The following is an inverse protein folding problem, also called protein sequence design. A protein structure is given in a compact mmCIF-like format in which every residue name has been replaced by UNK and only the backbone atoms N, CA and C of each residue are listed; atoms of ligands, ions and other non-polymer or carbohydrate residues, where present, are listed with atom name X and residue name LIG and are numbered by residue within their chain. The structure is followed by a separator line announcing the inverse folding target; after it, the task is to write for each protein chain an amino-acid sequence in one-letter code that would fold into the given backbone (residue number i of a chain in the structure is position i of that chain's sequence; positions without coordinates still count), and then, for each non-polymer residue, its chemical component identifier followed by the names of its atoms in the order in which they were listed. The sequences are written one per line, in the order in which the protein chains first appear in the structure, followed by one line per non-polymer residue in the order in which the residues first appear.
data_IF_328826736830
#
_entry.id   IF_328826736830
#
_cell.length_a   1.000
_cell.length_b   1.000
_cell.length_c   1.000
_cell.angle_alpha   90.00
_cell.angle_beta   90.00
_cell.angle_gamma   90.00
#
_symmetry.space_group_name_H-M   'P 1'
#
loop_
_entity.id
_entity.type
_entity.pdbx_description
1 polymer ?
#
# COMPACT_ATOMS: atom_id res chain seq x y z
N UNK A 1 -2.89 -37.09 -9.09
CA UNK A 1 -3.37 -36.00 -8.07
C UNK A 1 -4.30 -35.56 -8.61
N UNK A 2 -5.19 -34.88 -7.61
CA UNK A 2 -6.50 -33.83 -7.95
C UNK A 2 -6.85 -33.42 -9.00
N UNK A 3 -5.72 -32.75 -9.77
CA UNK A 3 -5.30 -32.12 -11.14
C UNK A 3 -5.70 -33.15 -12.22
N UNK A 4 -4.82 -34.33 -12.50
CA UNK A 4 -4.86 -35.51 -13.29
C UNK A 4 -6.57 -35.86 -13.38
N UNK A 5 -7.23 -35.81 -12.08
CA UNK A 5 -8.73 -36.11 -11.94
C UNK A 5 -9.89 -35.47 -12.58
N UNK A 6 -9.28 -34.35 -12.58
CA UNK A 6 -10.42 -33.14 -13.62
C UNK A 6 -11.52 -32.97 -13.23
N UNK A 7 -12.55 -33.75 -12.53
CA UNK A 7 -13.64 -33.92 -12.11
C UNK A 7 -14.46 -35.26 -11.42
N UNK A 8 -15.59 -35.07 -10.57
CA UNK A 8 -16.10 -35.87 -9.67
C UNK A 8 -14.91 -35.84 -8.65
N UNK A 9 -14.78 -34.85 -8.05
CA UNK A 9 -13.85 -35.16 -6.56
C UNK A 9 -14.99 -35.67 -5.62
N UNK A 10 -14.42 -36.59 -4.49
CA UNK A 10 -15.14 -37.03 -3.50
C UNK A 10 -14.50 -36.43 -2.32
N UNK A 11 -15.42 -36.09 -1.19
CA UNK A 11 -15.58 -35.79 -0.21
C UNK A 11 -13.64 -35.94 0.66
N UNK A 12 -13.11 -37.12 -0.01
CA UNK A 12 -11.56 -37.22 0.52
C UNK A 12 -10.89 -36.29 -0.27
N UNK A 13 -11.05 -36.39 -1.63
CA UNK A 13 -10.71 -35.30 -2.36
C UNK A 13 -10.21 -34.01 -2.11
N UNK A 14 -11.51 -33.34 -1.15
CA UNK A 14 -11.66 -32.21 -1.06
C UNK A 14 -10.92 -32.37 0.42
N UNK A 15 -11.01 -33.44 1.50
CA UNK A 15 -10.14 -33.22 2.61
C UNK A 15 -8.24 -32.93 2.02
N UNK A 16 -8.43 -33.99 0.93
CA UNK A 16 -6.81 -33.51 0.22
C UNK A 16 -6.43 -32.54 0.32
N UNK A 17 -7.13 -31.56 -0.51
CA UNK A 17 -7.08 -30.12 -1.07
C UNK A 17 -6.82 -29.09 0.08
N UNK A 18 -7.62 -28.92 1.21
CA UNK A 18 -7.81 -28.46 2.29
C UNK A 18 -6.90 -28.48 3.41
N UNK A 19 -6.60 -30.07 3.47
CA UNK A 19 -5.21 -29.79 4.01
C UNK A 19 -4.03 -29.50 3.43
N UNK A 20 -4.11 -29.70 2.22
CA UNK A 20 -2.56 -28.83 1.70
C UNK A 20 -2.78 -27.34 1.37
N UNK A 21 -4.05 -26.38 1.37
CA UNK A 21 -4.38 -25.43 1.53
C UNK A 21 -3.82 -24.83 3.04
N UNK A 22 -3.92 -25.39 4.18
CA UNK A 22 -3.61 -25.34 5.42
C UNK A 22 -2.26 -25.40 5.62
N UNK A 23 -1.48 -25.97 4.91
CA UNK A 23 -0.09 -26.36 5.23
C UNK A 23 0.35 -24.93 4.44
N UNK A 24 -0.05 -24.62 3.59
CA UNK A 24 0.35 -23.29 2.80
C UNK A 24 0.34 -22.14 3.43
N UNK A 25 -1.02 -21.61 4.14
CA UNK A 25 -0.90 -20.84 5.03
C UNK A 25 -0.14 -21.14 6.09
N UNK A 26 -0.35 -22.08 7.40
CA UNK A 26 0.51 -22.14 7.82
C UNK A 26 2.34 -21.50 7.21
N UNK A 27 2.72 -21.67 6.79
CA UNK A 27 4.33 -21.70 6.05
C UNK A 27 3.89 -19.54 5.77
N UNK A 28 3.19 -19.40 5.68
CA UNK A 28 3.07 -17.72 4.98
C UNK A 28 3.43 -16.64 5.92
N UNK A 29 3.49 -17.08 7.15
CA UNK A 29 4.40 -16.12 8.21
C UNK A 29 5.59 -16.01 8.47
N UNK A 30 5.29 -17.72 9.08
CA UNK A 30 7.35 -17.73 9.43
C UNK A 30 8.02 -17.64 7.39
N UNK A 31 7.78 -17.76 6.80
CA UNK A 31 8.53 -17.56 5.76
C UNK A 31 8.83 -16.04 5.92
N UNK A 32 7.55 -15.09 5.66
CA UNK A 32 7.69 -13.38 5.83
C UNK A 32 8.73 -13.26 6.89
N UNK A 33 9.10 -13.60 8.05
CA UNK A 33 9.62 -13.77 9.30
C UNK A 33 10.82 -14.34 8.84
N UNK A 34 11.34 -15.18 8.38
CA UNK A 34 12.25 -15.87 8.16
C UNK A 34 13.19 -14.72 6.75
N UNK A 35 12.94 -14.30 5.84
CA UNK A 35 12.66 -13.76 5.06
C UNK A 35 13.40 -12.34 5.37
N UNK A 36 12.56 -11.34 6.07
CA UNK A 36 12.64 -10.10 6.53
C UNK A 36 14.01 -10.23 8.10
N UNK A 37 13.87 -11.52 8.57
CA UNK A 37 15.30 -11.39 9.21
C UNK A 37 16.37 -11.28 8.98
N UNK A 38 16.34 -12.29 7.66
CA UNK A 38 17.55 -12.39 6.73
C UNK A 38 17.79 -11.11 6.14
N UNK A 39 17.25 -9.80 6.04
CA UNK A 39 17.58 -8.66 5.12
C UNK A 39 17.06 -9.05 3.61
N UNK A 40 16.41 -10.21 3.26
CA UNK A 40 16.50 -10.34 1.96
C UNK A 40 15.07 -9.71 1.28
N UNK A 41 13.89 -9.15 2.19
CA UNK A 41 12.88 -8.76 2.02
C UNK A 41 12.31 -7.37 3.14
N UNK A 42 11.83 -6.45 3.01
CA UNK A 42 10.86 -5.46 4.20
C UNK A 42 9.61 -5.88 3.98
N UNK A 43 9.15 -5.32 4.84
CA UNK A 43 7.97 -5.86 5.37
C UNK A 43 7.09 -4.52 5.76
N UNK A 44 6.22 -4.10 4.84
CA UNK A 44 4.85 -2.70 5.26
C UNK A 44 4.05 -3.74 6.21
N UNK A 45 3.18 -3.05 7.04
CA UNK A 45 1.95 -2.93 7.43
C UNK A 45 0.90 -2.04 7.25
N UNK A 46 -0.60 -2.32 7.62
CA UNK A 46 -1.55 -1.43 7.12
C UNK A 46 -2.19 -1.33 8.95
N UNK A 47 -2.64 0.00 8.64
CA UNK A 47 -3.58 0.09 10.21
C UNK A 47 -4.90 -0.79 10.38
N UNK A 48 -5.03 -1.65 11.45
CA UNK A 48 -5.46 -2.50 11.92
C UNK A 48 -6.41 -3.09 11.17
N UNK A 49 -7.74 -2.52 11.04
CA UNK A 49 -8.99 -2.49 10.09
C UNK A 49 -8.97 -2.38 8.92
N UNK A 50 -7.85 -1.58 8.15
CA UNK A 50 -7.76 -1.07 7.28
C UNK A 50 -8.99 -0.07 6.62
N UNK A 51 -8.88 0.92 7.59
CA UNK A 51 -10.02 1.80 7.63
C UNK A 51 -9.58 3.27 6.75
N UNK A 52 -10.14 4.05 6.25
CA UNK A 52 -10.01 5.16 5.61
C UNK A 52 -9.45 5.77 7.28
N UNK A 53 -7.66 6.36 7.38
CA UNK A 53 -7.56 6.82 8.69
C UNK A 53 -7.95 8.44 8.77
N UNK A 54 -8.07 9.49 7.49
CA UNK A 54 -8.71 10.61 7.43
C UNK A 54 -10.14 10.75 8.02
N UNK A 55 -10.45 10.31 7.26
CA UNK A 55 -12.57 10.24 7.81
C UNK A 55 -12.55 9.60 8.83
N UNK A 56 -11.55 8.86 9.53
CA UNK A 56 -11.79 8.31 11.37
C UNK A 56 -11.20 9.16 12.01
N UNK A 57 -10.45 10.31 11.45
CA UNK A 57 -10.01 11.32 12.37
C UNK A 57 -10.58 12.75 12.52
N UNK A 58 -10.91 12.77 11.31
CA UNK A 58 -12.60 14.03 11.37
C UNK A 58 -12.81 13.66 9.61
N UNK A 59 -14.14 13.41 9.60
CA UNK A 59 -15.01 13.46 8.36
C UNK A 59 -15.00 14.70 7.14
N UNK A 60 -14.81 16.17 7.70
CA UNK A 60 -14.82 16.92 7.21
C UNK A 60 -13.42 17.21 6.43
N UNK A 61 -12.33 16.00 6.69
CA UNK A 61 -10.97 16.20 5.63
C UNK A 61 -11.53 15.46 4.18
N UNK A 62 -12.79 14.99 4.09
CA UNK A 62 -13.24 14.29 2.91
C UNK A 62 -12.61 15.41 2.02
N UNK A 63 -13.56 16.74 2.58
CA UNK A 63 -13.76 18.11 1.45
C UNK A 63 -12.55 18.42 1.28
N UNK A 64 -11.62 18.12 1.67
CA UNK A 64 -9.54 18.50 1.14
C UNK A 64 -8.86 17.70 0.05
N UNK A 65 -10.06 16.19 -0.01
CA UNK A 65 -9.69 15.20 -0.78
C UNK A 65 -10.47 15.84 -2.31
N UNK A 66 -11.87 15.62 -1.64
CA UNK A 66 -12.65 16.35 -2.85
C UNK A 66 -13.62 17.53 -2.32
N UNK A 67 -13.07 18.94 -3.10
CA UNK A 67 -14.11 19.78 -2.79
C UNK A 67 -15.26 19.89 -3.16
N UNK A 68 -15.74 19.10 -4.01
CA UNK A 68 -17.41 18.65 -4.18
C UNK A 68 -17.84 17.84 -3.25
N UNK A 69 -17.34 17.32 -2.13
CA UNK A 69 -17.34 16.32 -1.09
C UNK A 69 -18.89 16.86 -0.29
N UNK A 70 -20.00 15.70 -0.50
CA UNK A 70 -21.42 16.06 0.72
C UNK A 70 -20.92 15.43 2.26
N UNK A 71 -20.80 16.40 2.76
CA UNK A 71 -20.32 16.09 4.28
C UNK A 71 -21.53 15.44 5.06
N UNK A 72 -21.02 14.26 5.95
CA UNK A 72 -22.22 13.57 6.63
C UNK A 72 -23.32 14.81 7.56
N UNK A 73 -23.87 15.32 8.00
CA UNK A 73 -24.94 15.69 8.40
C UNK A 73 -24.06 15.53 10.61
N UNK A 74 -23.81 14.63 10.38
CA UNK A 74 -23.32 14.41 11.73
C UNK A 74 -21.82 14.31 11.52
N UNK A 75 -21.11 15.04 11.83
CA UNK A 75 -19.43 15.14 11.70
C UNK A 75 -19.15 13.96 12.67
N UNK A 76 -18.49 12.94 12.24
CA UNK A 76 -17.26 11.74 13.14
C UNK A 76 -15.99 12.47 13.13
N UNK A 77 -15.40 12.78 14.31
CA UNK A 77 -14.26 13.02 14.45
C UNK A 77 -13.79 11.83 15.86
N UNK A 78 -12.74 11.33 15.36
CA UNK A 78 -12.42 10.70 16.36
C UNK A 78 -10.62 10.17 16.37
N UNK A 79 -9.72 11.23 16.66
CA UNK A 79 -8.30 11.11 16.53
C UNK A 79 -8.12 10.26 16.97
N UNK A 80 -7.93 9.81 18.16
CA UNK A 80 -7.55 8.68 19.07
C UNK A 80 -7.79 6.94 18.42
N UNK A 81 -9.28 7.21 17.72
CA UNK A 81 -9.62 5.42 17.56
C UNK A 81 -8.81 5.47 16.30
N UNK A 82 -8.36 6.53 15.18
CA UNK A 82 -7.07 6.27 14.09
C UNK A 82 -6.20 6.24 14.45
N UNK A 83 -5.94 6.91 15.55
CA UNK A 83 -4.43 6.56 16.28
C UNK A 83 -4.04 4.62 16.72
N UNK A 84 -5.30 4.56 17.13
CA UNK A 84 -5.19 3.06 18.04
C UNK A 84 -5.07 1.78 16.69
N UNK A 85 -5.69 2.30 15.62
CA UNK A 85 -5.62 1.55 14.37
C UNK A 85 -4.11 1.72 13.84
N UNK A 86 -3.36 2.59 13.88
CA UNK A 86 -1.80 2.75 13.40
C UNK A 86 -1.09 1.56 14.08
N UNK A 87 -1.49 1.66 15.64
CA UNK A 87 -0.59 0.89 16.68
C UNK A 87 -1.09 -0.08 16.90
N UNK A 88 -2.39 -0.60 16.45
CA UNK A 88 -2.35 -1.90 16.74
C UNK A 88 -2.41 -2.80 15.25
N UNK A 89 -2.16 -1.98 14.25
CA UNK A 89 -1.13 -2.66 12.73
C UNK A 89 -0.25 -3.18 13.17
N UNK A 90 0.81 -1.93 13.37
CA UNK A 90 2.47 -2.55 14.16
C UNK A 90 2.07 -3.39 14.87
N UNK A 91 1.87 -3.45 15.92
CA UNK A 91 1.82 -4.46 16.84
C UNK A 91 1.68 -5.84 16.65
N UNK A 92 0.79 -6.21 16.24
CA UNK A 92 -0.38 -7.24 15.45
C UNK A 92 1.09 -7.69 14.44
N UNK A 93 1.61 -6.68 13.75
CA UNK A 93 2.57 -7.54 12.40
C UNK A 93 4.11 -7.62 13.25
N UNK A 94 4.10 -6.79 14.73
CA UNK A 94 5.40 -7.24 15.33
C UNK A 94 5.19 -8.88 15.99
N UNK A 95 3.96 -9.04 16.10
CA UNK A 95 3.67 -9.67 16.87
C UNK A 95 3.50 -11.03 16.37
N UNK A 96 3.37 -11.02 15.05
CA UNK A 96 3.56 -12.39 13.89
C UNK A 96 5.02 -12.39 13.30
N UNK A 97 5.57 -11.62 13.06
CA UNK A 97 6.74 -11.09 12.21
C UNK A 97 7.99 -11.05 13.24
N UNK A 98 8.07 -11.14 14.19
CA UNK A 98 8.97 -10.69 15.06
C UNK A 98 9.88 -9.58 15.21
N UNK A 99 9.71 -8.66 14.37
CA UNK A 99 10.00 -7.17 14.33
C UNK A 99 9.05 -6.01 13.50
N UNK A 100 9.13 -4.91 13.96
CA UNK A 100 8.02 -3.90 14.03
C UNK A 100 8.46 -3.37 12.40
N UNK A 101 7.78 -3.03 11.89
CA UNK A 101 7.73 -2.34 10.85
C UNK A 101 8.31 -0.86 10.52
N UNK A 102 8.70 0.14 9.83
CA UNK A 102 9.33 1.03 10.10
C UNK A 102 8.36 1.73 8.71
N UNK A 103 7.64 0.70 7.63
CA UNK A 103 7.26 1.44 6.53
C UNK A 103 5.74 0.79 6.95
N UNK A 104 4.42 1.69 6.51
CA UNK A 104 3.26 1.43 6.76
C UNK A 104 2.54 1.82 5.42
N UNK A 105 1.69 1.27 4.48
CA UNK A 105 0.79 1.54 3.81
C UNK A 105 -0.53 1.99 4.15
N UNK A 106 -0.91 2.99 4.17
CA UNK A 106 -2.18 4.08 4.54
C UNK A 106 -3.12 3.03 3.41
N UNK A 107 -4.19 2.95 4.42
CA UNK A 107 -5.13 1.99 3.52
C UNK A 107 -5.70 2.48 2.60
N UNK A 108 -6.17 2.12 1.14
CA UNK A 108 -6.43 3.10 0.05
C UNK A 108 -5.45 3.90 -0.26
N UNK A 109 -4.12 3.99 0.14
CA UNK A 109 -3.62 5.14 -0.10
C UNK A 109 -3.88 6.67 0.65
N UNK A 110 -5.27 6.59 1.51
CA UNK A 110 -5.35 8.15 2.00
C UNK A 110 -4.43 8.49 3.36
N UNK A 111 -4.56 9.88 2.54
CA UNK A 111 -3.15 10.16 3.71
C UNK A 111 -4.01 11.94 4.02
N UNK A 112 -3.67 12.43 5.14
CA UNK A 112 -3.63 13.99 5.32
C UNK A 112 -2.68 14.67 6.48
N UNK A 113 -2.26 15.66 6.38
CA UNK A 113 -1.31 16.37 7.30
C UNK A 113 -1.48 15.75 8.57
N UNK A 114 -2.21 15.85 9.12
CA UNK A 114 -3.46 15.40 10.52
C UNK A 114 -2.81 13.76 10.74
N UNK A 115 -2.90 13.32 10.02
CA UNK A 115 -2.31 11.20 10.30
C UNK A 115 -1.11 11.62 9.98
N UNK A 116 -0.30 11.97 9.25
CA UNK A 116 1.08 11.92 9.08
C UNK A 116 1.69 12.08 10.74
N UNK A 117 1.41 12.52 11.79
CA UNK A 117 1.93 13.07 12.94
C UNK A 117 1.30 11.87 13.97
N UNK A 118 0.35 10.74 13.30
CA UNK A 118 0.22 9.34 14.06
C UNK A 118 1.16 8.44 13.60
N UNK A 119 1.45 8.53 12.26
CA UNK A 119 2.52 7.69 11.76
C UNK A 119 4.05 7.94 12.78
N UNK A 120 4.24 9.00 12.66
CA UNK A 120 5.63 9.30 13.36
C UNK A 120 5.41 8.75 14.47
N UNK A 121 4.78 9.46 15.35
CA UNK A 121 3.89 8.84 16.74
C UNK A 121 4.48 7.57 17.20
N UNK A 122 4.04 6.92 16.26
CA UNK A 122 4.55 5.42 16.31
C UNK A 122 5.85 4.61 15.80
N UNK A 123 6.41 5.71 15.01
CA UNK A 123 7.66 5.15 14.80
C UNK A 123 7.85 5.20 13.31
N UNK A 124 6.87 4.89 12.97
CA UNK A 124 6.78 4.85 11.11
C UNK A 124 7.82 5.96 10.43
N UNK A 125 8.59 5.10 9.74
CA UNK A 125 9.65 6.08 9.05
C UNK A 125 9.28 6.71 7.46
N UNK A 126 8.24 5.79 7.41
CA UNK A 126 7.74 6.21 5.74
C UNK A 126 6.85 5.64 5.40
N UNK A 127 5.86 6.21 4.30
CA UNK A 127 4.56 5.56 4.18
C UNK A 127 4.53 5.54 2.47
N UNK A 128 3.85 4.84 1.66
CA UNK A 128 3.66 5.15 0.42
C UNK A 128 1.87 5.78 -0.31
N UNK A 129 1.75 6.53 -0.99
CA UNK A 129 0.42 7.16 -1.54
C UNK A 129 0.48 7.29 -3.50
N UNK A 130 -0.46 7.90 -3.73
CA UNK A 130 -0.45 7.71 -4.98
C UNK A 130 0.02 9.22 -5.91
N UNK A 131 0.11 9.17 -6.70
CA UNK A 131 0.54 10.37 -7.74
C UNK A 131 -0.47 11.89 -7.81
N UNK A 132 -1.71 11.13 -7.59
CA UNK A 132 -2.44 12.34 -7.60
C UNK A 132 -2.49 12.94 -6.08
N UNK A 133 -2.03 12.21 -5.15
CA UNK A 133 -2.24 13.17 -3.81
C UNK A 133 -0.91 13.89 -4.37
N UNK A 134 0.33 13.71 -4.65
CA UNK A 134 1.63 14.56 -4.92
C UNK A 134 0.88 15.73 -5.94
N UNK A 135 0.25 15.67 -6.62
CA UNK A 135 -0.08 16.62 -7.44
C UNK A 135 -0.98 17.71 -7.31
N UNK A 136 -2.12 17.00 -6.24
CA UNK A 136 -2.91 17.84 -5.23
C UNK A 136 -2.19 19.05 -4.27
N UNK A 137 -1.31 18.34 -3.52
CA UNK A 137 -0.36 19.39 -2.68
C UNK A 137 0.53 19.82 -3.35
N UNK A 138 1.04 20.15 -4.86
CA UNK A 138 2.06 20.85 -5.31
C UNK A 138 1.37 21.63 -6.14
N UNK A 139 0.06 21.54 -6.24
CA UNK A 139 -0.51 22.24 -7.29
C UNK A 139 -0.43 22.46 -8.67
N UNK A 140 0.10 20.94 -9.03
CA UNK A 140 0.17 21.09 -10.21
C UNK A 140 -1.18 20.03 -10.68
N UNK A 141 -1.78 20.00 -12.18
CA UNK A 141 -3.05 19.59 -12.44
C UNK A 141 -3.02 18.36 -12.46
N UNK A 142 -1.96 17.71 -12.86
CA UNK A 142 -1.90 16.16 -13.34
C UNK A 142 -0.08 15.70 -13.75
N UNK A 143 0.15 14.38 -13.37
CA UNK A 143 1.63 13.95 -14.26
C UNK A 143 1.26 13.56 -15.84
N UNK A 144 2.16 14.88 -16.55
CA UNK A 144 1.93 14.43 -17.92
C UNK A 144 3.14 13.65 -18.45
N UNK A 145 2.47 12.58 -19.56
CA UNK A 145 3.43 11.32 -19.76
C UNK A 145 3.62 11.69 -21.25
N UNK A 146 4.84 10.86 -21.33
CA UNK A 146 5.37 10.89 -23.23
C UNK A 146 4.48 9.81 -23.89
N UNK A 147 5.15 8.91 -24.93
CA UNK A 147 4.51 8.32 -25.89
C UNK A 147 4.89 6.77 -24.98
N UNK A 148 5.58 6.49 -24.23
CA UNK A 148 6.35 5.54 -23.15
C UNK A 148 5.22 4.80 -22.32
N UNK A 149 3.92 6.17 -21.52
CA UNK A 149 3.38 6.12 -20.61
C UNK A 149 4.30 7.06 -19.28
N UNK A 150 5.46 7.04 -19.59
CA UNK A 150 6.42 7.78 -18.47
C UNK A 150 6.51 9.01 -17.89
N UNK A 151 6.40 9.66 -16.82
CA UNK A 151 5.87 11.32 -16.53
C UNK A 151 7.02 11.87 -17.16
N UNK A 152 7.27 13.17 -17.82
CA UNK A 152 7.46 14.08 -18.00
C UNK A 152 8.53 14.97 -17.52
N UNK A 153 8.25 14.54 -16.10
CA UNK A 153 8.75 15.55 -15.02
C UNK A 153 9.44 14.17 -13.56
N UNK A 154 10.00 13.36 -13.96
CA UNK A 154 10.59 12.30 -13.03
C UNK A 154 11.37 12.60 -11.88
N UNK A 155 11.64 13.84 -12.09
CA UNK A 155 12.16 14.51 -10.51
C UNK A 155 11.58 14.80 -9.06
N UNK A 156 10.16 15.20 -9.57
CA UNK A 156 8.96 15.13 -8.75
C UNK A 156 8.15 14.07 -8.35
N UNK A 157 7.94 13.28 -9.42
CA UNK A 157 7.66 11.75 -8.54
C UNK A 157 8.27 10.94 -8.17
N UNK A 158 9.86 10.49 -9.44
CA UNK A 158 10.33 9.45 -8.52
C UNK A 158 11.45 10.23 -7.20
N UNK A 159 11.57 11.05 -6.86
CA UNK A 159 12.17 11.45 -5.47
C UNK A 159 10.82 11.38 -4.05
N UNK A 160 11.71 10.52 -2.83
CA UNK A 160 10.80 10.86 -2.02
C UNK A 160 10.67 12.16 -1.03
N UNK A 161 9.85 12.32 -0.65
CA UNK A 161 9.45 13.47 -0.13
C UNK A 161 9.02 13.43 1.48
N UNK A 162 9.23 14.43 2.25
CA UNK A 162 8.55 14.74 3.87
C UNK A 162 8.00 15.32 4.18
N UNK A 163 6.77 14.53 4.82
CA UNK A 163 5.99 15.51 5.65
C UNK A 163 6.34 15.90 6.52
N UNK A 164 6.29 17.78 6.62
CA UNK A 164 6.61 18.66 7.45
C UNK A 164 5.93 18.17 8.83
N UNK A 165 6.25 17.65 10.18
CA UNK A 165 5.59 17.43 11.08
C UNK A 165 6.36 18.38 12.17
N UNK A 166 7.69 18.66 12.45
CA UNK A 166 8.91 19.02 13.36
C UNK A 166 9.78 18.14 12.66
N UNK A 167 11.06 19.16 12.77
CA UNK A 167 12.50 18.67 12.14
C UNK A 167 12.91 17.14 13.15
N UNK A 168 12.29 16.58 14.03
CA UNK A 168 12.50 15.47 14.41
C UNK A 168 11.78 14.40 13.89
N UNK A 169 10.69 14.70 13.29
CA UNK A 169 9.25 13.60 13.51
C UNK A 169 8.96 13.45 11.93
N UNK A 170 10.00 13.90 10.78
CA UNK A 170 9.63 13.52 9.62
C UNK A 170 8.97 12.47 9.00
N UNK A 171 7.79 12.11 7.98
CA UNK A 171 8.35 10.80 7.62
C UNK A 171 7.87 11.00 6.34
N UNK A 172 9.03 10.00 5.67
CA UNK A 172 9.11 10.05 4.18
C UNK A 172 8.07 9.41 3.44
N UNK A 173 7.52 10.11 2.35
CA UNK A 173 6.61 10.06 1.48
C UNK A 173 6.99 9.35 0.01
N UNK A 174 6.53 7.99 -0.66
CA UNK A 174 6.69 7.62 -1.77
C UNK A 174 5.38 8.00 -2.26
N UNK A 175 5.36 8.31 -3.63
CA UNK A 175 4.56 8.91 -4.15
C UNK A 175 4.50 7.59 -5.55
N UNK A 176 3.19 6.88 -5.51
CA UNK A 176 3.50 5.27 -6.45
C UNK A 176 3.27 5.91 -8.15
N UNK A 177 4.24 5.54 -9.32
CA UNK A 177 3.49 5.84 -10.31
C UNK A 177 2.25 5.40 -10.90
N UNK A 178 1.16 5.49 -10.45
CA UNK A 178 -0.24 4.65 -10.90
C UNK A 178 -0.08 3.78 -12.16
N UNK A 179 0.03 4.75 -13.56
CA UNK A 179 0.45 3.90 -14.50
C UNK A 179 1.05 3.15 -14.65
N UNK A 180 2.09 2.38 -13.73
CA UNK A 180 3.21 1.54 -13.84
C UNK A 180 2.43 0.53 -12.90
N UNK A 181 2.12 1.29 -11.66
CA UNK A 181 1.46 -0.17 -10.43
C UNK A 181 0.06 -0.25 -10.48
N UNK A 182 -0.58 0.34 -11.52
CA UNK A 182 -1.91 -0.82 -11.75
C UNK A 182 -2.00 -1.37 -12.73
N UNK A 183 -1.02 -1.59 -13.44
CA UNK A 183 -0.85 -2.58 -14.65
C UNK A 183 -0.64 -4.12 -13.70
N UNK A 184 0.04 -3.97 -12.79
CA UNK A 184 0.39 -5.30 -12.16
C UNK A 184 -1.02 -5.70 -11.49
N UNK A 185 -2.10 -5.18 -11.03
CA UNK A 185 -3.14 -5.17 -10.50
C UNK A 185 -4.65 -5.54 -11.28
N UNK A 186 -4.72 -4.79 -12.70
CA UNK A 186 -5.63 -4.63 -13.19
C UNK A 186 -5.10 -5.04 -14.97
N UNK A 187 -4.24 -4.89 -15.52
CA UNK A 187 -4.08 -5.11 -17.14
C UNK A 187 -3.02 -6.71 -17.19
N UNK A 188 -2.43 -6.90 -16.16
CA UNK A 188 -1.33 -8.42 -16.03
C UNK A 188 -2.19 -9.45 -16.23
N UNK A 189 -3.03 -9.68 -15.29
CA UNK A 189 -4.19 -10.72 -15.15
C UNK A 189 -4.78 -10.80 -16.81
N UNK A 190 -4.57 -10.84 -17.75
CA UNK A 190 -5.48 -10.88 -19.02
C UNK A 190 -4.33 -11.11 -20.20
N UNK A 191 -2.83 -11.67 -19.74
CA UNK A 191 -1.50 -11.75 -20.16
C UNK A 191 -0.79 -12.60 -20.35
N UNK A 192 -0.53 -13.41 -20.83
CA UNK A 192 0.82 -14.70 -20.45
C UNK A 192 2.00 -13.90 -19.72
N UNK A 193 2.27 -14.82 -19.28
CA UNK A 193 3.42 -14.41 -17.88
C UNK A 193 4.61 -13.55 -19.21
N UNK A 194 5.14 -14.17 -19.51
CA UNK A 194 6.33 -13.49 -20.59
C UNK A 194 5.96 -12.19 -20.85
N UNK A 195 4.53 -11.93 -21.34
CA UNK A 195 4.28 -10.69 -21.93
C UNK A 195 4.23 -9.54 -21.10
N UNK A 196 3.65 -10.04 -20.14
CA UNK A 196 3.36 -9.43 -18.84
C UNK A 196 4.70 -8.57 -18.20
N UNK A 197 5.81 -9.87 -17.96
CA UNK A 197 7.05 -9.68 -17.36
C UNK A 197 7.89 -8.71 -18.89
N UNK A 198 7.83 -8.60 -20.12
CA UNK A 198 8.13 -8.31 -20.97
C UNK A 198 7.89 -6.33 -21.17
N UNK A 199 7.08 -6.53 -20.48
CA UNK A 199 6.10 -5.07 -20.68
C UNK A 199 6.48 -4.07 -19.48
N UNK A 200 6.33 -4.88 -18.06
CA UNK A 200 6.85 -4.27 -16.91
C UNK A 200 8.26 -4.05 -16.93
N UNK A 201 9.53 -4.75 -17.42
CA UNK A 201 10.64 -4.43 -17.72
C UNK A 201 10.75 -3.25 -18.70
N UNK A 202 10.24 -3.21 -19.66
CA UNK A 202 10.13 -1.92 -20.57
C UNK A 202 9.50 -0.45 -19.74
N UNK A 203 8.17 -1.04 -19.20
CA UNK A 203 8.37 0.90 -18.41
C UNK A 203 9.13 0.61 -17.39
N UNK A 204 9.56 0.01 -16.72
CA UNK A 204 10.94 0.45 -15.57
C UNK A 204 12.14 0.56 -16.26
N UNK A 205 12.58 0.45 -17.06
CA UNK A 205 13.67 0.18 -18.32
C UNK A 205 13.90 2.28 -18.44
N UNK A 206 12.49 2.46 -19.27
CA UNK A 206 12.16 3.34 -19.38
C UNK A 206 12.08 4.83 -18.73
N UNK A 207 11.46 4.17 -17.44
CA UNK A 207 11.33 5.24 -15.91
C UNK A 207 12.91 5.59 -15.28
N UNK A 208 13.58 4.19 -16.05
CA UNK A 208 15.40 4.78 -15.33
C UNK A 208 15.72 5.85 -16.22
N UNK A 209 15.36 6.04 -17.30
CA UNK A 209 16.39 6.78 -18.20
C UNK A 209 16.02 8.18 -18.23
N UNK A 210 15.00 8.78 -18.05
CA UNK A 210 14.39 9.50 -17.66
C UNK A 210 14.62 10.81 -16.43
#
# INVERSE_FOLDING_TARGET
GLVGKGRNYSEEDKVVLLNEHSKLIDKVIPTHAELWKTGQIEITTTPYAHPILPLIFDTNLAAVGDIGAELPTNRFNKPTDAAIQVEKGLDLAEKLLGQRPTGMWPAEGAVSQEVLGMFAKEGVKWIATGEHVLSKSLDIPTFKRNTDGIVTNPEVLYTPWYGQLNRQDDVAIFFRDLSISDQVGFTYSGMSPEMAVADMMKALEAAREV
#
